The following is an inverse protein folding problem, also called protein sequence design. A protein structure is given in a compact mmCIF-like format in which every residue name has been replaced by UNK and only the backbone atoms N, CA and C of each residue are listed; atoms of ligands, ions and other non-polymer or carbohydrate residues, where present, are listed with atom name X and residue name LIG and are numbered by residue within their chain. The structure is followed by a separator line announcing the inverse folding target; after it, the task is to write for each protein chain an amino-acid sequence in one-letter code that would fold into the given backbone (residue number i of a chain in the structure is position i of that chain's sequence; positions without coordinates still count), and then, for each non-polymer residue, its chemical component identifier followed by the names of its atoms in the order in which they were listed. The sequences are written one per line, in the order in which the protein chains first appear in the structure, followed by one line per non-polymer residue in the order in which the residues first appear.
data_IF_568037949223
#
_entry.id   IF_568037949223
#
_cell.length_a   1.000
_cell.length_b   1.000
_cell.length_c   1.000
_cell.angle_alpha   90.00
_cell.angle_beta   90.00
_cell.angle_gamma   90.00
#
_symmetry.space_group_name_H-M   'P 1'
#
loop_
_entity.id
_entity.type
_entity.pdbx_description
1 polymer ?
#
# COMPACT_ATOMS: atom_id res chain seq x y z
N UNK A 1 -26.08 3.13 26.26
CA UNK A 1 -26.35 1.69 25.49
C UNK A 1 -26.70 1.96 24.23
N UNK A 2 -27.92 2.97 24.15
CA UNK A 2 -27.97 3.20 22.14
C UNK A 2 -26.54 3.40 21.15
N UNK A 3 -25.68 4.27 21.63
CA UNK A 3 -24.18 4.50 21.20
C UNK A 3 -23.19 2.74 20.85
N UNK A 4 -23.43 2.11 22.23
CA UNK A 4 -22.82 1.04 21.80
C UNK A 4 -23.47 -0.25 20.82
N UNK A 5 -25.04 0.17 20.91
CA UNK A 5 -25.64 -0.86 19.57
C UNK A 5 -25.53 -0.62 18.97
N UNK A 6 -25.14 1.12 18.27
CA UNK A 6 -24.90 1.40 17.29
C UNK A 6 -23.42 0.97 16.45
N UNK A 7 -22.29 1.09 17.61
CA UNK A 7 -21.18 0.61 17.05
C UNK A 7 -20.89 -0.96 16.82
N UNK A 8 -21.85 -2.11 17.60
CA UNK A 8 -21.62 -3.21 17.76
C UNK A 8 -22.46 -3.23 16.11
N UNK A 9 -23.36 -2.60 15.60
CA UNK A 9 -24.31 -2.64 14.34
C UNK A 9 -23.42 -2.18 12.97
N UNK A 10 -22.76 -1.27 13.42
CA UNK A 10 -21.69 -0.50 12.64
C UNK A 10 -20.49 -2.17 11.99
N UNK A 11 -20.06 -2.47 13.67
CA UNK A 11 -18.84 -3.39 12.86
C UNK A 11 -19.41 -4.18 12.79
N UNK A 12 -20.28 -5.36 12.72
CA UNK A 12 -21.09 -5.82 12.54
C UNK A 12 -21.57 -5.52 10.79
N UNK A 13 -21.82 -4.85 10.17
CA UNK A 13 -21.58 -4.36 8.63
C UNK A 13 -20.79 -4.64 8.15
N UNK A 14 -19.55 -4.33 8.67
CA UNK A 14 -18.09 -3.85 7.89
C UNK A 14 -17.71 -5.80 8.11
N UNK A 15 -17.17 -6.06 9.05
CA UNK A 15 -17.32 -8.09 9.20
C UNK A 15 -18.03 -8.37 7.58
N UNK A 16 -19.30 -8.20 7.90
CA UNK A 16 -20.33 -8.74 6.74
C UNK A 16 -19.77 -8.62 5.45
N UNK A 17 -19.49 -7.50 5.09
CA UNK A 17 -19.27 -6.69 3.80
C UNK A 17 -18.11 -7.50 3.91
N UNK A 18 -16.99 -7.46 4.37
CA UNK A 18 -15.59 -7.89 4.02
C UNK A 18 -15.57 -9.62 3.88
N UNK A 19 -16.46 -10.20 4.67
CA UNK A 19 -16.75 -11.86 4.25
C UNK A 19 -17.12 -11.96 3.04
N UNK A 20 -18.14 -11.03 2.26
CA UNK A 20 -18.70 -11.10 1.08
C UNK A 20 -17.27 -10.68 -0.60
N UNK A 21 -16.95 -9.34 0.21
CA UNK A 21 -15.30 -9.69 -0.94
C UNK A 21 -14.59 -10.73 -0.61
N UNK A 22 -14.26 -11.61 0.32
CA UNK A 22 -13.41 -12.58 0.53
C UNK A 22 -13.81 -13.90 -0.16
N UNK A 23 -15.61 -14.06 -0.18
CA UNK A 23 -15.83 -14.67 -0.87
C UNK A 23 -15.73 -14.45 -2.78
N UNK A 24 -16.04 -13.39 -3.08
CA UNK A 24 -15.92 -13.17 -4.35
C UNK A 24 -14.54 -13.16 -5.12
N UNK A 25 -12.69 -13.16 -3.85
CA UNK A 25 -12.21 -13.67 -4.51
C UNK A 25 -11.65 -15.03 -4.66
N UNK A 26 -12.79 -16.40 -3.86
CA UNK A 26 -12.33 -17.20 -4.22
C UNK A 26 -13.60 -17.82 -4.38
N UNK A 27 -14.07 -16.99 -5.69
CA UNK A 27 -15.53 -17.89 -6.94
C UNK A 27 -16.03 -19.53 -7.13
N UNK A 28 -14.61 -20.34 -6.64
CA UNK A 28 -15.15 -21.66 -7.03
C UNK A 28 -14.80 -22.72 -6.05
N UNK A 29 -14.87 -21.73 -4.87
CA UNK A 29 -14.62 -23.01 -3.25
C UNK A 29 -15.58 -22.52 -2.66
N UNK A 30 -16.63 -23.63 -2.43
CA UNK A 30 -17.38 -23.98 -1.12
C UNK A 30 -16.86 -24.04 0.12
N UNK A 31 -17.34 -22.93 0.85
CA UNK A 31 -16.61 -22.56 1.98
C UNK A 31 -17.16 -23.22 3.37
N UNK A 32 -16.25 -23.99 3.76
CA UNK A 32 -17.22 -24.96 5.53
C UNK A 32 -17.37 -23.46 6.42
N UNK A 33 -17.79 -24.28 7.50
CA UNK A 33 -18.08 -23.69 8.52
C UNK A 33 -17.16 -23.01 8.81
N UNK A 34 -15.86 -23.80 9.85
CA UNK A 34 -14.75 -23.33 9.98
C UNK A 34 -13.60 -21.97 9.09
N UNK A 35 -13.84 -22.20 7.65
CA UNK A 35 -13.36 -21.31 6.95
C UNK A 35 -13.97 -20.35 7.27
N UNK A 36 -15.28 -20.15 7.40
CA UNK A 36 -16.10 -18.99 7.35
C UNK A 36 -15.76 -18.10 8.42
N UNK A 37 -16.17 -19.29 9.72
CA UNK A 37 -15.94 -19.05 10.74
C UNK A 37 -14.28 -18.19 11.32
N UNK A 38 -13.29 -18.91 10.73
CA UNK A 38 -12.01 -18.06 11.10
C UNK A 38 -11.71 -16.58 10.18
N UNK A 39 -12.22 -16.56 9.06
CA UNK A 39 -12.58 -15.46 8.60
C UNK A 39 -13.50 -14.17 9.08
N UNK A 40 -14.38 -14.43 9.43
CA UNK A 40 -15.32 -14.31 10.61
C UNK A 40 -14.31 -13.38 11.67
N UNK A 41 -13.50 -14.59 12.36
CA UNK A 41 -12.90 -13.80 13.53
C UNK A 41 -11.94 -12.93 12.93
N UNK A 42 -11.11 -13.07 12.12
CA UNK A 42 -10.03 -11.96 11.25
C UNK A 42 -10.62 -10.66 11.09
N UNK A 43 -11.19 -10.73 10.56
CA UNK A 43 -12.59 -9.56 10.18
C UNK A 43 -12.80 -8.72 11.34
N UNK A 44 -13.50 -9.32 11.83
CA UNK A 44 -13.95 -8.66 13.67
C UNK A 44 -12.55 -8.35 14.60
N UNK A 45 -11.27 -9.34 14.46
CA UNK A 45 -10.46 -8.55 15.24
C UNK A 45 -9.97 -7.41 14.63
N UNK A 46 -9.49 -7.34 13.30
CA UNK A 46 -9.20 -6.28 12.52
C UNK A 46 -10.08 -4.53 12.90
N UNK A 47 -11.29 -5.11 12.84
CA UNK A 47 -12.12 -4.01 12.71
C UNK A 47 -11.92 -3.50 14.43
N UNK A 48 -12.10 -4.30 15.27
CA UNK A 48 -12.05 -4.11 17.29
C UNK A 48 -11.10 -3.35 16.99
N UNK A 49 -9.76 -3.79 16.38
CA UNK A 49 -8.49 -3.05 16.51
C UNK A 49 -8.32 -1.93 16.02
N UNK A 50 -8.75 -1.41 14.91
CA UNK A 50 -8.26 -0.27 13.81
C UNK A 50 -9.67 0.24 15.34
N UNK A 51 -10.67 0.23 15.47
CA UNK A 51 -11.55 0.76 15.43
C UNK A 51 -11.01 1.58 17.37
N UNK A 52 -10.36 1.05 18.05
CA UNK A 52 -9.63 1.41 19.38
C UNK A 52 -8.71 2.46 19.05
N UNK A 53 -7.98 1.74 17.87
CA UNK A 53 -6.62 2.81 17.23
C UNK A 53 -7.51 4.15 16.87
N UNK A 54 -8.29 4.13 16.22
CA UNK A 54 -8.96 5.55 15.75
C UNK A 54 -9.60 6.28 16.88
N UNK A 55 -10.06 5.65 17.72
CA UNK A 55 -11.28 5.82 19.12
C UNK A 55 -9.89 7.06 19.91
N UNK A 56 -8.74 6.51 20.18
CA UNK A 56 -7.65 6.91 20.53
C UNK A 56 -7.06 7.94 20.26
N UNK A 57 -6.88 7.84 18.51
CA UNK A 57 -6.44 8.89 18.11
C UNK A 57 -7.09 10.43 18.14
N UNK A 58 -8.49 10.27 18.14
CA UNK A 58 -9.72 10.90 17.71
C UNK A 58 -9.83 11.57 19.38
N UNK A 59 -9.84 10.86 20.49
CA UNK A 59 -10.21 11.57 21.09
C UNK A 59 -9.20 12.15 22.59
N UNK A 60 -7.69 12.84 22.00
CA UNK A 60 -6.49 13.13 22.49
C UNK A 60 -6.33 14.10 21.48
N UNK A 61 -6.85 14.03 20.23
CA UNK A 61 -6.39 15.14 19.38
C UNK A 61 -5.06 14.97 18.37
N UNK A 62 -5.12 15.51 17.37
CA UNK A 62 -4.54 15.27 16.28
C UNK A 62 -2.74 15.42 16.50
N UNK A 63 -2.59 15.22 18.04
CA UNK A 63 -1.03 15.52 18.07
C UNK A 63 -0.03 13.74 17.98
N UNK A 64 0.24 13.97 17.33
CA UNK A 64 1.02 12.85 16.34
C UNK A 64 2.11 12.35 17.51
N UNK A 65 2.96 12.90 18.18
CA UNK A 65 3.72 12.20 19.19
C UNK A 65 2.57 11.54 20.15
N UNK A 66 1.69 11.75 21.18
CA UNK A 66 0.87 11.58 21.85
C UNK A 66 0.19 9.94 21.03
N UNK A 67 -0.25 10.20 20.00
CA UNK A 67 -0.58 8.99 18.85
C UNK A 67 0.19 7.83 18.87
N UNK A 68 1.33 8.30 18.33
CA UNK A 68 2.36 7.14 18.53
C UNK A 68 3.20 6.37 19.70
N UNK A 69 3.10 7.34 21.28
CA UNK A 69 2.98 6.62 21.93
C UNK A 69 1.87 5.52 22.83
N UNK A 70 0.78 5.40 21.88
CA UNK A 70 -0.25 4.13 22.25
C UNK A 70 0.27 3.09 21.74
N UNK A 71 1.34 2.72 20.82
CA UNK A 71 1.72 1.62 20.03
C UNK A 71 2.77 0.73 20.87
N UNK A 72 2.51 -0.62 20.90
CA UNK A 72 2.86 -1.81 21.74
C UNK A 72 4.66 -1.37 20.35
N UNK A 73 5.97 -1.07 20.97
CA UNK A 73 7.04 -1.63 20.62
C UNK A 73 7.25 -2.64 19.76
N UNK A 74 6.72 -3.40 19.64
CA UNK A 74 6.30 -4.67 18.71
C UNK A 74 5.37 -4.13 17.51
N UNK A 75 4.38 -3.00 17.46
CA UNK A 75 3.75 -2.60 16.55
C UNK A 75 4.12 -1.75 15.73
N UNK A 76 5.01 -1.12 16.83
CA UNK A 76 6.12 0.02 16.08
C UNK A 76 7.10 -0.58 15.13
N UNK A 77 7.57 -1.70 15.69
CA UNK A 77 8.63 -2.15 14.64
C UNK A 77 7.93 -3.38 13.49
N UNK A 78 6.63 -3.38 13.84
CA UNK A 78 6.06 -3.62 12.28
C UNK A 78 5.98 -2.92 11.10
N UNK A 79 5.53 -1.74 12.07
CA UNK A 79 4.93 -0.62 10.67
C UNK A 79 6.40 0.18 10.56
N UNK A 80 7.38 -0.19 11.17
CA UNK A 80 9.01 0.47 10.53
C UNK A 80 9.57 -0.86 9.57
N UNK A 81 9.66 -1.71 9.73
CA UNK A 81 9.87 -2.98 8.73
C UNK A 81 8.34 -2.96 7.67
N UNK A 82 7.69 -2.50 7.66
CA UNK A 82 7.42 -1.93 6.84
C UNK A 82 7.32 -0.80 5.76
N UNK A 83 8.13 0.04 6.38
CA UNK A 83 8.33 1.04 5.65
C UNK A 83 9.97 1.29 5.32
N UNK A 84 10.66 -0.08 5.68
CA UNK A 84 11.95 -0.65 4.91
C UNK A 84 11.73 -0.66 3.08
N UNK A 85 12.74 -0.21 2.54
CA UNK A 85 12.83 -0.76 1.32
C UNK A 85 12.34 -2.67 0.96
N UNK A 86 11.35 -2.45 0.03
CA UNK A 86 10.32 -3.93 0.12
C UNK A 86 10.74 -3.91 -1.96
N UNK A 87 11.13 -3.38 -2.46
CA UNK A 87 10.95 -3.29 -3.74
C UNK A 87 12.44 -3.58 -4.37
N UNK A 88 12.52 -2.12 -4.58
CA UNK A 88 13.91 -1.66 -5.62
C UNK A 88 14.37 -0.58 -5.13
N UNK A 89 15.59 0.06 -5.33
CA UNK A 89 15.91 1.31 -6.15
C UNK A 89 16.12 1.36 -7.13
N UNK A 90 15.56 2.44 -7.87
CA UNK A 90 16.36 3.49 -8.88
C UNK A 90 17.28 4.31 -8.60
N UNK A 91 18.62 4.33 -9.07
CA UNK A 91 19.95 5.66 -9.15
C UNK A 91 19.94 6.17 -10.21
N UNK A 92 19.49 7.31 -9.85
CA UNK A 92 19.59 8.13 -11.77
C UNK A 92 21.23 9.01 -11.50
N UNK A 93 21.79 8.92 -12.60
CA UNK A 93 23.09 9.36 -12.57
C UNK A 93 22.67 10.35 -14.47
N UNK A 94 22.53 11.74 -13.99
CA UNK A 94 21.58 12.68 -14.79
C UNK A 94 23.18 12.63 -15.74
N UNK A 95 24.40 12.53 -15.07
CA UNK A 95 24.99 13.23 -15.85
C UNK A 95 25.83 12.19 -17.15
N UNK A 96 25.79 10.75 -16.54
CA UNK A 96 25.60 9.22 -17.43
C UNK A 96 24.49 9.12 -18.29
N UNK A 97 23.22 10.37 -18.05
CA UNK A 97 22.21 10.00 -18.55
C UNK A 97 21.72 8.42 -18.21
N UNK A 98 21.86 7.74 -17.16
CA UNK A 98 21.64 6.53 -17.04
C UNK A 98 20.61 6.16 -15.36
N UNK A 99 19.90 5.33 -15.33
CA UNK A 99 19.09 4.80 -14.40
C UNK A 99 19.81 2.85 -14.16
N UNK A 100 20.03 3.25 -12.95
CA UNK A 100 20.28 1.83 -12.43
C UNK A 100 19.08 0.79 -11.13
N UNK A 101 18.82 0.29 -11.24
CA UNK A 101 17.83 -0.57 -10.97
C UNK A 101 17.97 -1.62 -10.05
N UNK A 102 18.14 -1.26 -8.57
CA UNK A 102 19.18 -2.22 -7.42
C UNK A 102 18.58 -2.93 -6.33
N UNK A 103 18.24 -3.84 -5.65
CA UNK A 103 17.74 -4.83 -4.79
C UNK A 103 18.80 -5.49 -4.06
N UNK A 104 18.71 -5.34 -2.34
CA UNK A 104 19.80 -5.93 -1.56
C UNK A 104 21.06 -5.43 -2.31
N UNK A 105 21.71 -4.67 -2.99
CA UNK A 105 23.04 -4.16 -3.59
C UNK A 105 23.14 -5.00 -5.10
N UNK A 106 22.14 -5.65 -5.28
CA UNK A 106 22.67 -6.44 -6.55
C UNK A 106 21.40 -5.88 -7.77
N UNK A 107 21.80 -5.53 -8.72
CA UNK A 107 21.19 -5.26 -10.48
C UNK A 107 20.12 -6.53 -10.38
N UNK A 108 18.63 -5.73 -10.28
CA UNK A 108 17.57 -6.71 -10.22
C UNK A 108 16.57 -6.50 -11.52
N UNK A 109 17.56 -5.04 -12.58
CA UNK A 109 17.09 -5.08 -14.20
C UNK A 109 18.39 -4.41 -14.59
N UNK A 110 18.51 -4.44 -15.67
CA UNK A 110 19.51 -4.40 -16.89
C UNK A 110 19.10 -2.24 -16.64
N UNK A 111 20.26 -1.79 -16.69
CA UNK A 111 20.30 -0.39 -16.38
C UNK A 111 19.82 0.35 -17.53
N UNK A 112 18.86 1.34 -17.54
CA UNK A 112 18.21 2.13 -18.75
C UNK A 112 19.41 3.39 -19.01
N UNK A 113 19.08 3.24 -20.10
CA UNK A 113 20.10 4.75 -20.95
C UNK A 113 19.31 5.49 -20.79
N UNK A 114 18.89 7.13 -20.30
CA UNK A 114 18.26 7.96 -20.63
C UNK A 114 18.09 8.90 -21.52
N UNK A 115 18.18 8.51 -23.11
CA UNK A 115 18.61 8.76 -23.86
C UNK A 115 17.73 9.73 -24.50
N UNK A 116 16.35 8.87 -24.54
CA UNK A 116 15.05 9.25 -25.10
C UNK A 116 13.84 9.11 -24.36
N UNK A 117 12.96 9.77 -24.99
CA UNK A 117 11.42 9.72 -24.28
C UNK A 117 10.97 8.31 -23.78
N UNK A 118 11.42 6.87 -24.79
CA UNK A 118 10.62 6.00 -24.39
C UNK A 118 11.51 5.32 -23.55
N UNK A 119 12.90 5.64 -23.40
CA UNK A 119 13.59 4.90 -21.92
C UNK A 119 13.10 5.67 -20.60
N UNK A 120 12.91 7.41 -20.59
CA UNK A 120 12.47 7.62 -19.68
C UNK A 120 10.75 7.56 -19.10
N UNK A 121 10.09 7.44 -20.28
CA UNK A 121 9.02 6.12 -19.58
C UNK A 121 9.54 5.07 -18.70
N UNK A 122 9.84 4.67 -19.66
CA UNK A 122 10.12 3.09 -18.56
C UNK A 122 11.13 3.03 -17.58
N UNK A 123 11.78 4.31 -17.47
CA UNK A 123 12.43 4.52 -16.32
C UNK A 123 11.65 5.37 -15.12
N UNK A 124 10.63 6.06 -15.59
CA UNK A 124 9.39 6.19 -14.74
C UNK A 124 8.32 5.71 -14.57
N UNK A 125 7.35 4.45 -15.69
CA UNK A 125 7.09 3.32 -15.45
C UNK A 125 7.36 2.10 -14.08
N UNK A 126 8.62 1.97 -13.96
CA UNK A 126 9.00 1.57 -12.62
C UNK A 126 9.37 2.19 -11.96
N UNK A 127 9.07 3.29 -11.56
CA UNK A 127 9.25 4.14 -10.70
C UNK A 127 8.34 4.32 -10.08
N UNK A 128 6.89 4.03 -10.68
CA UNK A 128 5.60 4.46 -10.24
C UNK A 128 5.04 3.07 -9.97
N UNK A 129 5.77 1.95 -10.85
CA UNK A 129 5.48 0.86 -10.47
C UNK A 129 5.57 0.40 -9.13
N UNK A 130 6.87 0.83 -8.51
CA UNK A 130 7.61 0.46 -7.08
C UNK A 130 6.63 1.14 -6.44
N UNK A 131 5.99 2.40 -6.19
CA UNK A 131 5.65 2.96 -5.49
C UNK A 131 4.35 2.61 -5.20
N UNK A 132 3.53 2.27 -6.04
CA UNK A 132 1.96 1.33 -6.03
C UNK A 132 2.10 0.03 -5.06
N UNK A 133 3.22 -0.93 -5.35
CA UNK A 133 3.36 -1.82 -4.80
C UNK A 133 4.10 -1.41 -3.72
N UNK A 134 4.38 -0.77 -2.93
CA UNK A 134 5.07 -0.41 -1.65
C UNK A 134 3.90 0.03 -0.68
N UNK A 135 3.38 1.14 -1.53
CA UNK A 135 1.56 1.27 -0.70
C UNK A 135 1.27 -0.01 -0.13
N UNK A 136 1.00 -0.95 -1.51
CA UNK A 136 0.06 -2.17 -0.55
C UNK A 136 0.75 -2.98 0.18
N UNK A 137 1.80 -3.01 -0.27
CA UNK A 137 2.70 -3.99 1.21
C UNK A 137 2.79 -3.09 2.48
N UNK A 138 3.10 -1.93 2.26
CA UNK A 138 2.45 -0.95 3.60
C UNK A 138 1.66 -1.36 4.40
N UNK A 139 0.40 -1.47 3.80
CA UNK A 139 -1.13 -1.83 4.15
C UNK A 139 -1.15 -2.91 4.73
N UNK A 140 -0.43 -4.13 3.75
CA UNK A 140 -0.67 -5.20 3.98
C UNK A 140 0.60 -5.70 5.35
N UNK A 141 1.51 -5.56 6.06
CA UNK A 141 2.05 -5.35 7.22
C UNK A 141 1.63 -4.49 8.06
N UNK A 142 1.06 -3.29 7.48
CA UNK A 142 0.39 -2.67 9.11
C UNK A 142 -0.95 -3.61 9.31
N UNK A 143 -1.28 -4.24 8.83
CA UNK A 143 -2.20 -5.22 9.28
C UNK A 143 -1.89 -6.91 9.77
N UNK A 144 -0.33 -6.89 9.90
CA UNK A 144 0.58 -8.17 10.36
C UNK A 144 0.09 -9.43 9.13
N UNK A 145 0.12 -9.04 7.75
CA UNK A 145 0.20 -9.94 7.10
C UNK A 145 1.16 -9.61 5.94
N UNK A 146 2.44 -10.68 6.53
CA UNK A 146 3.63 -10.62 5.89
C UNK A 146 3.90 -11.03 4.62
N UNK A 147 4.42 -10.10 4.49
CA UNK A 147 5.10 -10.33 2.32
C UNK A 147 6.50 -11.26 2.51
N UNK A 148 6.25 -12.42 1.91
CA UNK A 148 7.20 -13.01 1.59
C UNK A 148 8.43 -12.52 0.72
N UNK A 149 9.69 -12.35 1.24
CA UNK A 149 10.90 -11.51 0.39
C UNK A 149 11.35 -12.51 -0.62
N UNK A 150 10.41 -12.37 -1.74
CA UNK A 150 10.47 -13.16 -3.04
C UNK A 150 10.62 -12.29 -4.13
N UNK A 151 11.89 -12.30 -5.08
CA UNK A 151 12.16 -11.29 -5.98
C UNK A 151 11.60 -11.61 -7.35
N UNK A 152 11.25 -12.61 -7.57
CA UNK A 152 10.14 -13.23 -8.28
C UNK A 152 9.17 -12.62 -8.20
N UNK A 153 8.37 -13.07 -7.05
CA UNK A 153 6.74 -12.35 -6.84
C UNK A 153 6.83 -10.70 -7.07
N UNK A 154 7.87 -10.02 -6.55
CA UNK A 154 7.69 -8.61 -6.83
C UNK A 154 8.11 -8.39 -8.76
N UNK A 155 9.22 -9.10 -9.08
CA UNK A 155 9.02 -8.51 -10.62
C UNK A 155 7.69 -8.72 -11.21
N UNK A 156 6.86 -10.02 -10.78
CA UNK A 156 5.46 -10.33 -11.00
C UNK A 156 4.57 -8.91 -11.12
N UNK A 157 4.56 -9.03 -9.92
CA UNK A 157 3.68 -7.58 -9.51
C UNK A 157 3.90 -6.32 -9.87
N UNK A 158 5.19 -6.06 -9.88
CA UNK A 158 6.24 -4.20 -11.35
C UNK A 158 5.51 -4.77 -12.11
N UNK A 159 5.07 -5.80 -13.02
CA UNK A 159 5.10 -5.96 -14.51
C UNK A 159 3.19 -5.96 -14.62
N UNK A 160 2.83 -6.29 -13.47
CA UNK A 160 1.13 -5.69 -13.37
C UNK A 160 0.65 -4.33 -13.08
N UNK A 161 2.02 -3.90 -12.63
CA UNK A 161 1.35 -2.35 -12.29
C UNK A 161 1.92 -1.71 -13.67
N UNK A 162 3.00 -2.19 -14.49
CA UNK A 162 3.33 -1.50 -15.56
C UNK A 162 2.20 -1.55 -16.82
N UNK A 163 1.71 -2.70 -16.49
CA UNK A 163 0.30 -2.31 -17.79
C UNK A 163 -0.83 -2.29 -17.23
N UNK A 164 -1.06 -1.98 -16.11
CA UNK A 164 -2.08 -0.84 -15.41
C UNK A 164 -2.07 0.58 -15.73
N UNK A 165 -0.90 0.64 -15.58
CA UNK A 165 -0.25 2.37 -15.96
C UNK A 165 -0.78 2.79 -17.52
N UNK A 166 -0.65 1.93 -18.43
CA UNK A 166 -1.00 2.62 -19.77
C UNK A 166 -2.71 2.65 -19.80
N UNK A 167 -2.84 1.66 -19.16
CA UNK A 167 -4.70 1.71 -19.32
C UNK A 167 -5.45 2.79 -18.36
N UNK A 168 -4.97 2.97 -17.08
CA UNK A 168 -4.92 3.82 -15.60
C UNK A 168 -4.80 4.94 -15.37
N UNK A 169 -5.81 6.49 -16.01
CA UNK A 169 -5.39 7.89 -15.54
C UNK A 169 -4.92 8.37 -14.56
N UNK A 170 -6.24 7.61 -13.35
CA UNK A 170 -5.79 7.66 -12.17
C UNK A 170 -4.89 7.07 -10.91
N UNK A 171 -4.45 5.99 -11.43
CA UNK A 171 -3.10 5.89 -11.21
C UNK A 171 -2.34 6.60 -11.39
N UNK A 172 -1.66 7.29 -12.40
CA UNK A 172 -0.50 8.18 -13.03
C UNK A 172 -1.48 9.39 -11.64
N UNK A 173 -2.38 9.92 -12.09
CA UNK A 173 -2.72 11.16 -11.10
C UNK A 173 -2.43 11.06 -9.67
N UNK A 174 -2.95 9.56 -8.54
CA UNK A 174 -2.57 9.34 -7.53
C UNK A 174 -1.15 9.44 -7.03
N UNK A 175 -0.23 8.76 -8.02
CA UNK A 175 0.87 8.59 -7.85
C UNK A 175 1.68 10.47 -7.96
N UNK A 176 0.79 10.77 -8.85
CA UNK A 176 1.57 12.34 -8.69
C UNK A 176 0.97 13.61 -7.64
N UNK A 177 -0.42 13.24 -7.02
CA UNK A 177 -0.49 13.44 -6.18
C UNK A 177 0.34 13.94 -4.86
N UNK A 178 0.70 12.42 -4.34
CA UNK A 178 1.92 11.83 -3.24
C UNK A 178 3.21 12.80 -3.70
N UNK A 179 3.68 12.73 -4.72
CA UNK A 179 4.67 13.34 -5.47
C UNK A 179 4.74 15.14 -4.77
N UNK A 180 3.67 15.49 -5.56
CA UNK A 180 3.58 16.86 -4.86
C UNK A 180 3.34 17.13 -3.30
N UNK A 181 2.91 16.40 -2.54
CA UNK A 181 2.72 16.41 -1.09
C UNK A 181 4.05 15.72 0.20
N UNK A 182 4.81 15.39 -1.05
CA UNK A 182 6.37 14.49 -0.90
C UNK A 182 6.95 15.94 1.04
N UNK A 183 7.17 16.96 0.92
CA UNK A 183 7.66 17.47 1.28
C UNK A 183 6.36 17.93 2.78
N UNK A 184 4.99 17.13 2.47
CA UNK A 184 4.15 17.80 3.77
C UNK A 184 3.53 16.09 4.27
N UNK A 185 4.45 15.70 4.87
CA UNK A 185 4.35 14.11 5.39
C UNK A 185 2.93 13.61 5.34
N UNK A 186 2.01 14.45 6.41
CA UNK A 186 0.51 13.56 6.79
C UNK A 186 -0.35 13.67 5.37
N UNK A 187 -0.06 15.13 4.30
CA UNK A 187 -0.42 15.24 2.94
C UNK A 187 -0.24 13.66 2.12
N UNK A 188 0.88 13.38 2.03
CA UNK A 188 1.35 12.50 1.33
C UNK A 188 1.68 10.83 2.17
N UNK A 189 1.11 10.87 3.25
CA UNK A 189 0.87 9.74 3.95
C UNK A 189 -0.62 9.47 3.54
N UNK A 190 -1.64 10.33 3.54
CA UNK A 190 -3.26 10.37 3.29
C UNK A 190 -3.16 9.73 2.09
N UNK A 191 -2.56 10.27 0.82
CA UNK A 191 -2.63 10.04 -0.43
C UNK A 191 -2.10 8.46 -0.78
N UNK A 192 -0.91 8.15 0.12
CA UNK A 192 -0.70 7.21 -0.18
C UNK A 192 -1.77 5.66 0.11
N UNK A 193 -2.40 6.22 1.40
CA UNK A 193 -3.34 5.48 1.67
C UNK A 193 -5.33 5.56 0.70
N UNK A 194 -5.38 7.00 -0.08
CA UNK A 194 -6.24 7.00 -1.02
C UNK A 194 -5.83 6.36 -2.24
N UNK A 195 -4.57 6.07 -2.62
CA UNK A 195 -4.09 4.93 -3.63
C UNK A 195 -4.32 3.99 -3.46
N UNK A 196 -4.54 3.31 -2.00
CA UNK A 196 -4.44 2.30 -2.04
C UNK A 196 -6.12 1.59 -1.78
N UNK A 197 -6.73 2.76 -1.25
CA UNK A 197 -8.27 2.46 -1.86
C UNK A 197 -9.07 2.20 -3.70
N UNK A 198 -8.45 3.18 -3.88
CA UNK A 198 -8.47 3.40 -5.26
C UNK A 198 -8.56 2.35 -6.22
N UNK A 199 -6.63 1.54 -5.88
CA UNK A 199 -6.49 0.51 -6.54
C UNK A 199 -7.17 -0.89 -6.34
N UNK A 200 -7.66 -0.62 -4.89
CA UNK A 200 -8.82 -1.55 -4.15
C UNK A 200 -9.83 -2.09 -4.75
N UNK A 201 -10.23 -0.78 -5.03
CA UNK A 201 -11.88 -0.63 -5.58
C UNK A 201 -11.67 -0.93 -7.73
N UNK A 202 -10.25 -0.52 -8.25
CA UNK A 202 -10.04 -1.03 -9.40
C UNK A 202 -9.81 -2.65 -9.53
N UNK A 203 -9.45 -3.20 -8.54
CA UNK A 203 -9.51 -4.41 -8.57
C UNK A 203 -7.70 -5.14 -8.56
N UNK A 204 -7.02 -4.07 -8.86
CA UNK A 204 -5.42 -3.67 -8.69
C UNK A 204 -4.73 -4.55 -7.65
N UNK A 205 -5.29 -3.98 -6.55
CA UNK A 205 -4.77 -4.39 -5.09
C UNK A 205 -4.71 -5.82 -5.37
N UNK A 206 -5.78 -6.33 -5.76
CA UNK A 206 -6.19 -8.13 -5.52
C UNK A 206 -5.23 -8.91 -5.96
N UNK A 207 -4.97 -8.32 -7.50
CA UNK A 207 -4.01 -8.75 -8.61
C UNK A 207 -2.77 -8.78 -7.44
N UNK A 208 -1.82 -7.99 -7.66
CA UNK A 208 -0.69 -7.50 -6.48
C UNK A 208 -1.12 -8.71 -5.37
N UNK A 209 -1.62 -8.61 -4.28
CA UNK A 209 -2.00 -9.35 -3.25
C UNK A 209 -1.91 -10.71 -3.47
N UNK A 210 -2.97 -11.41 -4.63
CA UNK A 210 -3.07 -13.03 -5.11
C UNK A 210 -1.57 -13.39 -5.56
N UNK A 211 -0.67 -12.29 -5.97
CA UNK A 211 0.84 -12.38 -6.22
C UNK A 211 1.91 -12.61 -5.85
N UNK A 212 1.79 -11.87 -4.64
CA UNK A 212 2.59 -11.64 -3.26
C UNK A 212 2.39 -13.09 -3.15
N UNK A 213 1.18 -13.11 -2.63
CA UNK A 213 0.40 -14.61 -1.24
C UNK A 213 0.19 -15.73 -1.82
N UNK A 214 0.92 -16.12 -3.47
CA UNK A 214 0.03 -17.30 -4.35
C UNK A 214 0.72 -18.38 -3.78
N UNK A 215 1.86 -18.73 -2.51
CA UNK A 215 1.79 -19.73 -2.00
C UNK A 215 0.97 -20.05 -1.04
N UNK A 216 -0.36 -18.96 -0.51
CA UNK A 216 -1.11 -19.19 0.49
C UNK A 216 -2.04 -20.33 0.26
N UNK A 217 -2.51 -21.02 0.73
CA UNK A 217 -3.75 -22.12 0.98
C UNK A 217 -4.67 -21.55 0.96
N UNK A 218 -5.62 -21.93 0.00
CA UNK A 218 -6.68 -21.11 -0.12
C UNK A 218 -7.69 -20.56 1.01
N UNK A 219 -7.61 -21.50 2.38
CA UNK A 219 -8.58 -21.44 3.23
C UNK A 219 -8.25 -20.15 4.24
N UNK A 220 -6.29 -20.15 4.30
CA UNK A 220 -5.38 -18.88 4.91
C UNK A 220 -6.14 -17.83 4.18
N UNK A 221 -6.05 -17.87 2.79
CA UNK A 221 -6.18 -16.80 1.66
C UNK A 221 -7.80 -16.04 2.28
N UNK A 222 -8.73 -17.18 1.91
CA UNK A 222 -10.45 -16.62 2.43
C UNK A 222 -10.26 -15.74 3.63
N UNK A 223 -9.44 -15.90 4.74
CA UNK A 223 -9.59 -15.58 5.97
C UNK A 223 -8.54 -13.66 5.79
N UNK A 224 -7.22 -14.35 4.81
CA UNK A 224 -6.40 -12.98 4.80
C UNK A 224 -7.30 -11.68 4.21
N UNK A 225 -7.98 -12.08 3.28
CA UNK A 225 -8.71 -11.67 2.19
C UNK A 225 -9.90 -10.78 3.34
N UNK A 226 -10.42 -11.42 4.26
CA UNK A 226 -11.54 -10.78 4.90
C UNK A 226 -10.74 -9.75 5.91
N UNK A 227 -9.65 -9.96 6.33
CA UNK A 227 -9.07 -9.30 7.20
C UNK A 227 -9.00 -7.99 6.02
N UNK A 228 -8.13 -7.76 5.27
CA UNK A 228 -7.61 -6.47 4.63
C UNK A 228 -9.12 -6.13 3.83
N UNK A 229 -10.15 -6.38 3.67
CA UNK A 229 -11.26 -6.05 3.26
C UNK A 229 -11.78 -5.62 4.83
N UNK A 230 -11.90 -5.74 6.13
CA UNK A 230 -12.61 -5.24 6.68
C UNK A 230 -11.41 -3.91 6.86
N UNK A 231 -10.30 -3.68 7.05
CA UNK A 231 -9.71 -2.83 7.55
C UNK A 231 -9.75 -1.75 6.38
N UNK A 232 -9.84 -2.15 5.15
CA UNK A 232 -9.78 -1.25 3.99
C UNK A 232 -11.58 -0.12 4.03
N UNK A 233 -13.02 -1.26 4.37
CA UNK A 233 -13.56 -0.80 4.45
C UNK A 233 -14.26 0.15 6.19
N UNK A 234 -13.24 -0.40 6.74
CA UNK A 234 -12.97 0.79 8.14
C UNK A 234 -12.25 2.19 8.22
N UNK A 235 -11.58 1.89 7.37
CA UNK A 235 -10.98 3.44 6.71
C UNK A 235 -11.58 3.85 6.47
N UNK A 236 -12.29 3.44 5.24
CA UNK A 236 -12.99 4.60 4.23
C UNK A 236 -14.71 4.85 5.22
N UNK A 237 -15.15 3.99 5.75
CA UNK A 237 -16.30 4.37 6.56
C UNK A 237 -16.59 5.16 8.17
N UNK A 238 -15.25 4.85 8.39
CA UNK A 238 -15.08 5.39 9.65
C UNK A 238 -14.30 7.25 9.34
N UNK A 239 -13.61 7.49 7.77
CA UNK A 239 -12.62 8.45 7.67
C UNK A 239 -11.39 8.18 8.01
N UNK A 240 -11.13 7.84 8.65
CA UNK A 240 -9.60 6.82 9.19
C UNK A 240 -8.35 6.91 8.59
N UNK A 241 -9.12 6.88 7.06
CA UNK A 241 -7.48 7.70 6.52
C UNK A 241 -6.52 8.49 6.94
N UNK A 242 -7.09 9.68 7.51
CA UNK A 242 -6.03 10.58 7.89
C UNK A 242 -5.45 10.80 9.13
N UNK A 243 -6.67 9.53 10.09
CA UNK A 243 -6.07 9.17 11.61
C UNK A 243 -4.78 8.17 11.20
N UNK A 244 -4.95 7.31 10.41
CA UNK A 244 -3.94 6.03 10.13
C UNK A 244 -2.74 6.91 9.74
N UNK A 245 -3.15 7.93 8.62
CA UNK A 245 -1.92 8.35 7.51
C UNK A 245 -1.11 9.66 8.84
N UNK A 246 -1.42 10.14 9.53
CA UNK A 246 -0.96 10.23 10.70
C UNK A 246 -0.08 9.91 11.61
N UNK A 247 -0.79 8.86 11.97
CA UNK A 247 0.19 7.50 12.50
C UNK A 247 1.47 7.11 11.75
N UNK A 248 1.02 6.91 10.39
CA UNK A 248 2.69 6.01 9.56
C UNK A 248 3.78 7.06 9.66
N UNK A 249 2.81 8.80 9.67
CA UNK A 249 3.93 9.99 9.04
C UNK A 249 4.76 10.26 10.09
N UNK A 250 4.53 9.85 11.34
CA UNK A 250 5.15 10.13 12.31
C UNK A 250 6.10 9.28 12.84
N UNK A 251 6.35 7.89 12.22
CA UNK A 251 6.93 6.71 12.31
C UNK A 251 8.30 6.59 10.84
N UNK A 252 7.38 7.26 10.04
CA UNK A 252 7.95 7.25 8.72
C UNK A 252 9.50 7.96 9.05
N UNK A 253 10.89 7.12 9.09
CA UNK A 253 12.16 6.96 7.98
C UNK A 253 11.84 6.97 6.67
N UNK A 254 11.07 6.91 6.25
CA UNK A 254 11.31 5.94 4.32
C UNK A 254 11.68 6.90 3.56
N UNK A 255 13.14 7.21 3.72
CA UNK A 255 14.08 7.80 2.93
C UNK A 255 13.80 6.95 1.77
N UNK A 256 14.39 5.80 1.73
CA UNK A 256 13.89 5.42 0.27
C UNK A 256 13.11 5.58 -0.69
N UNK A 257 11.69 5.58 0.14
CA UNK A 257 10.39 5.62 -0.35
C UNK A 257 10.12 7.52 -0.80
N UNK A 258 10.66 8.49 -0.18
CA UNK A 258 11.08 9.83 -0.88
C UNK A 258 11.97 9.79 -2.16
N UNK A 259 13.15 8.93 -1.58
CA UNK A 259 14.25 9.33 -3.37
C UNK A 259 12.99 8.51 -4.19
N UNK A 260 12.56 7.73 -4.38
CA UNK A 260 11.28 7.42 -5.60
C UNK A 260 10.50 8.73 -6.07
N UNK A 261 10.71 8.97 -5.05
CA UNK A 261 9.43 10.34 -5.63
C UNK A 261 10.41 11.48 -6.17
N UNK A 262 11.43 11.45 -5.04
CA UNK A 262 12.45 12.71 -6.24
C UNK A 262 12.55 12.26 -7.57
N UNK A 263 13.28 10.67 -7.81
CA UNK A 263 13.35 10.69 -9.20
C UNK A 263 12.29 10.23 -9.85
N UNK A 264 11.17 10.39 -9.40
CA UNK A 264 10.05 11.01 -11.01
C UNK A 264 10.58 12.24 -11.13
N UNK A 265 10.92 12.92 -10.10
CA UNK A 265 10.76 14.66 -10.48
C UNK A 265 12.07 15.00 -11.41
N UNK A 266 12.97 14.12 -10.82
CA UNK A 266 14.07 14.07 -12.07
C UNK A 266 13.88 13.71 -13.32
N UNK A 267 13.19 12.39 -13.63
CA UNK A 267 12.62 11.81 -14.66
C UNK A 267 11.65 13.00 -15.19
N UNK A 268 11.04 13.25 -15.06
CA UNK A 268 10.22 14.50 -15.24
C UNK A 268 10.82 15.28 -16.05
N UNK A 269 11.31 16.60 -15.06
CA UNK A 269 12.59 17.24 -16.04
C UNK A 269 13.74 17.17 -17.07
N UNK A 270 13.75 15.61 -17.01
CA UNK A 270 14.70 15.31 -17.82
C UNK A 270 14.09 15.35 -19.55
N UNK A 271 12.68 14.47 -19.16
CA UNK A 271 11.69 14.72 -20.03
C UNK A 271 11.29 16.11 -21.21
N UNK A 272 10.97 16.87 -19.97
CA UNK A 272 10.74 18.47 -20.69
C UNK A 272 11.93 18.67 -21.30
N UNK A 273 13.28 18.83 -20.76
CA UNK A 273 14.59 19.22 -21.54
C UNK A 273 14.54 18.52 -22.83
N UNK A 274 14.51 17.04 -22.82
CA UNK A 274 14.68 16.35 -24.00
C UNK A 274 13.19 16.83 -25.17
N UNK A 275 12.02 16.78 -24.82
CA UNK A 275 11.05 17.46 -25.95
C UNK A 275 11.02 18.91 -25.91
N UNK A 276 12.05 19.83 -25.56
CA UNK A 276 12.56 21.34 -26.09
C UNK A 276 13.59 21.15 -26.87
N UNK A 277 14.07 20.20 -27.11
CA UNK A 277 15.58 19.93 -28.06
C UNK A 277 15.22 18.62 -29.18
#
# INVERSE_FOLDING_TARGET
MAAEASTKLFNSFIIKAAIETAREQCPEKTLDQNTVANARQKAASTVNDLSQILHKIRKEGKNGEEVVSHLTPERIAKIKKALDMKTYQININEKEKKAQIKRNGKDMYPAITLGSLGNLKQASDYQIASIVVEAIILVLELIGVEIPDDEEEIKKVIDIVIIELDKDHKLLEDVEQIRKDKDNYPAMAKDIFVLVVDTFEDGIFWQIVKTLLSNMPWYEWVATSAQIAAFIAMLVATGGIADIALLVAKLVNAAFFLEKLVNLGTLSKMKISLSAS
#
